data_IF_498145031912
#
_entry.id   IF_498145031912
#
_cell.length_a   1.000
_cell.length_b   1.000
_cell.length_c   1.000
_cell.angle_alpha   90.00
_cell.angle_beta   90.00
_cell.angle_gamma   90.00
#
_symmetry.space_group_name_H-M   'P 1'
#
loop_
_entity.id
_entity.type
_entity.pdbx_description
1 polymer ?
#
# COMPACT_ATOMS: atom_id res chain seq x y z
N UNK A 1 36.10 -27.37 23.88
CA UNK A 1 34.88 -27.02 23.55
C UNK A 1 34.76 -27.32 22.11
N UNK A 2 33.60 -28.51 21.72
CA UNK A 2 33.62 -28.67 20.02
C UNK A 2 33.17 -27.66 19.52
N UNK A 3 34.17 -27.61 18.24
CA UNK A 3 34.24 -26.33 17.72
C UNK A 3 32.91 -26.10 16.10
N UNK A 4 32.19 -27.65 16.01
CA UNK A 4 31.28 -28.14 15.11
C UNK A 4 30.27 -26.94 15.27
N UNK A 5 29.21 -27.22 16.28
CA UNK A 5 27.87 -25.77 16.71
C UNK A 5 28.40 -24.65 16.27
N UNK A 6 29.59 -24.04 16.96
CA UNK A 6 29.64 -22.80 16.26
C UNK A 6 29.85 -22.24 15.08
N UNK A 7 30.66 -23.16 13.95
CA UNK A 7 30.59 -23.41 12.80
C UNK A 7 29.33 -23.46 12.66
N UNK A 8 28.29 -23.83 12.43
CA UNK A 8 27.21 -24.32 12.06
C UNK A 8 26.27 -22.98 12.15
N UNK A 9 26.44 -22.62 13.43
CA UNK A 9 25.78 -21.26 13.92
C UNK A 9 25.98 -20.57 13.01
N UNK A 10 27.64 -20.02 12.95
CA UNK A 10 28.12 -18.78 12.24
C UNK A 10 27.70 -18.95 10.30
N UNK A 11 27.63 -20.51 9.83
CA UNK A 11 27.63 -20.71 8.71
C UNK A 11 25.14 -20.37 8.50
N UNK A 12 24.87 -20.57 8.94
CA UNK A 12 23.31 -20.36 9.08
C UNK A 12 23.43 -19.26 8.98
N UNK A 13 23.92 -18.24 9.82
CA UNK A 13 23.88 -16.72 10.42
C UNK A 13 24.55 -16.19 9.17
N UNK A 14 24.95 -16.47 8.52
CA UNK A 14 25.91 -15.82 7.11
C UNK A 14 25.03 -15.87 5.75
N UNK A 15 24.39 -17.05 5.70
CA UNK A 15 23.39 -17.88 4.89
C UNK A 15 21.96 -17.03 4.58
N UNK A 16 21.74 -16.56 6.38
CA UNK A 16 20.59 -15.91 6.34
C UNK A 16 20.43 -14.28 5.97
N UNK A 17 21.78 -13.76 6.22
CA UNK A 17 22.01 -12.80 5.77
C UNK A 17 22.30 -12.60 4.50
N UNK A 18 22.46 -13.56 3.77
CA UNK A 18 22.50 -13.92 2.14
C UNK A 18 21.25 -14.13 1.33
N UNK A 19 20.49 -14.73 2.22
CA UNK A 19 18.92 -14.82 1.79
C UNK A 19 17.87 -13.67 2.46
N UNK A 20 18.26 -12.32 2.97
CA UNK A 20 17.54 -11.46 3.46
C UNK A 20 18.23 -10.49 2.39
N UNK A 21 19.56 -10.29 1.59
CA UNK A 21 19.77 -9.40 0.73
C UNK A 21 19.18 -10.01 -0.85
N UNK A 22 18.91 -11.32 -1.19
CA UNK A 22 18.85 -11.94 -1.81
C UNK A 22 17.05 -11.44 -2.32
N UNK A 23 16.17 -11.82 -0.74
CA UNK A 23 14.63 -11.63 -0.84
C UNK A 23 14.63 -10.04 -1.11
N UNK A 24 15.53 -8.91 -0.54
CA UNK A 24 15.40 -7.71 -0.69
C UNK A 24 15.69 -7.07 -2.44
N UNK A 25 16.41 -7.62 -3.18
CA UNK A 25 16.54 -7.30 -4.29
C UNK A 25 15.18 -7.95 -5.14
N UNK A 26 15.10 -9.22 -4.87
CA UNK A 26 13.66 -9.65 -5.29
C UNK A 26 12.73 -8.89 -5.45
N UNK A 27 11.91 -8.24 -3.81
CA UNK A 27 11.07 -7.55 -4.01
C UNK A 27 11.46 -6.06 -4.78
N UNK A 28 12.56 -5.61 -5.09
CA UNK A 28 12.77 -4.48 -4.98
C UNK A 28 13.08 -4.45 -7.09
N UNK A 29 13.09 -5.67 -7.19
CA UNK A 29 13.31 -5.91 -9.01
C UNK A 29 11.39 -6.31 -9.27
N UNK A 30 10.63 -6.66 -8.58
CA UNK A 30 9.10 -7.26 -8.81
C UNK A 30 8.37 -5.94 -8.21
N UNK A 31 8.88 -4.58 -7.85
CA UNK A 31 8.26 -4.05 -7.54
C UNK A 31 8.14 -2.72 -8.66
N UNK A 32 9.63 -2.46 -9.14
CA UNK A 32 10.30 -1.82 -10.97
C UNK A 32 9.23 -2.62 -11.49
N UNK A 33 8.66 -4.04 -11.74
CA UNK A 33 8.40 -4.87 -12.86
C UNK A 33 6.61 -4.70 -12.64
N UNK A 34 6.10 -4.33 -11.76
CA UNK A 34 4.74 -4.32 -11.09
C UNK A 34 4.64 -3.05 -12.04
N UNK A 35 5.12 -1.64 -12.15
CA UNK A 35 4.46 -0.84 -12.68
C UNK A 35 4.53 -0.60 -14.16
N UNK A 36 5.48 -1.36 -14.63
CA UNK A 36 5.55 -1.51 -16.21
C UNK A 36 4.23 -2.47 -16.70
N UNK A 37 4.36 -3.42 -15.78
CA UNK A 37 2.50 -5.15 -16.00
C UNK A 37 1.58 -3.91 -15.90
N UNK A 38 1.66 -2.83 -14.66
CA UNK A 38 0.25 -2.25 -14.59
C UNK A 38 -0.17 -1.18 -16.05
N UNK A 39 1.11 -0.62 -17.02
CA UNK A 39 1.10 0.18 -17.63
C UNK A 39 0.57 -0.62 -18.86
N UNK A 40 1.73 -1.90 -19.13
CA UNK A 40 1.16 -2.14 -20.03
C UNK A 40 -0.73 -2.99 -20.31
N UNK A 41 -0.87 -3.19 -18.83
CA UNK A 41 -2.75 -3.93 -18.92
C UNK A 41 -3.16 -2.99 -18.81
N UNK A 42 -3.03 -1.12 -18.39
CA UNK A 42 -3.54 0.10 -18.86
C UNK A 42 -4.02 0.24 -20.24
N UNK A 43 -2.96 0.19 -20.88
CA UNK A 43 -2.66 0.80 -22.15
C UNK A 43 -3.25 -0.49 -23.66
N UNK A 44 -3.18 -1.76 -22.88
CA UNK A 44 -4.03 -2.45 -23.28
C UNK A 44 -5.39 -3.01 -23.25
N UNK A 45 -6.00 -2.09 -22.46
CA UNK A 45 -6.84 -2.64 -21.73
C UNK A 45 -7.47 -3.67 -20.88
N UNK A 46 -6.64 -4.28 -20.42
CA UNK A 46 -6.89 -5.31 -19.47
C UNK A 46 -6.76 -5.40 -18.10
N UNK A 47 -8.02 -5.26 -17.67
CA UNK A 47 -8.36 -5.46 -16.13
C UNK A 47 -7.84 -7.03 -15.53
N UNK A 48 -8.06 -7.79 -16.30
CA UNK A 48 -6.94 -9.24 -15.85
C UNK A 48 -6.35 -9.74 -16.29
N UNK A 49 -4.93 -9.95 -16.21
CA UNK A 49 -3.79 -11.35 -16.88
C UNK A 49 -3.67 -12.79 -16.00
N UNK A 50 -3.54 -13.61 -17.13
CA UNK A 50 -3.11 -14.78 -16.18
C UNK A 50 -1.67 -15.14 -16.62
N UNK A 51 -0.66 -15.93 -16.23
CA UNK A 51 0.23 -16.41 -16.46
C UNK A 51 0.95 -17.39 -15.46
N UNK A 52 0.95 -18.46 -15.59
CA UNK A 52 1.84 -19.38 -15.26
C UNK A 52 1.44 -20.09 -13.78
N UNK A 53 -0.22 -20.12 -14.00
CA UNK A 53 -1.04 -20.78 -12.83
C UNK A 53 -1.60 -19.46 -11.43
N UNK A 54 -0.72 -18.18 -12.11
CA UNK A 54 -1.78 -16.67 -11.32
C UNK A 54 -2.58 -15.97 -11.94
N UNK A 55 -2.79 -15.04 -11.59
CA UNK A 55 -4.21 -14.09 -11.81
C UNK A 55 -3.59 -12.85 -11.40
N UNK A 56 -3.25 -11.76 -12.13
CA UNK A 56 -2.75 -10.53 -11.79
C UNK A 56 -4.20 -9.38 -12.50
N UNK A 57 -5.20 -9.26 -11.17
CA UNK A 57 -5.72 -7.94 -11.48
C UNK A 57 -5.29 -6.36 -11.35
N UNK A 58 -5.56 -5.74 -11.91
CA UNK A 58 -5.43 -4.02 -11.40
C UNK A 58 -6.52 -3.96 -10.52
N UNK A 59 -5.98 -2.96 -9.74
CA UNK A 59 -6.98 -2.80 -8.52
C UNK A 59 -6.62 -1.16 -8.34
N UNK A 60 -7.05 0.07 -8.10
CA UNK A 60 -7.16 0.98 -7.66
C UNK A 60 -6.71 1.04 -6.16
N UNK A 61 -5.54 1.94 -5.78
CA UNK A 61 -4.65 2.07 -4.53
C UNK A 61 -5.27 3.96 -4.07
N UNK A 62 -5.80 4.00 -2.83
CA UNK A 62 -5.45 5.13 -2.11
C UNK A 62 -4.29 5.03 -1.12
N UNK A 63 -3.27 6.22 -0.95
CA UNK A 63 -2.44 6.44 -0.02
C UNK A 63 -2.41 7.77 0.07
N UNK A 64 -2.59 7.87 1.30
CA UNK A 64 -1.95 9.38 1.73
C UNK A 64 -1.28 9.79 2.65
N UNK A 65 -0.60 10.98 3.03
CA UNK A 65 0.43 11.53 3.67
C UNK A 65 0.31 13.32 4.67
N UNK A 66 0.60 12.99 5.74
CA UNK A 66 0.33 14.34 6.23
C UNK A 66 1.06 15.62 5.61
N UNK A 67 -0.13 16.78 5.30
CA UNK A 67 0.36 17.63 4.09
C UNK A 67 1.62 18.48 5.51
N UNK A 68 1.49 18.80 6.47
CA UNK A 68 2.27 19.34 7.34
C UNK A 68 2.90 18.92 8.45
N UNK A 69 3.19 17.72 8.49
CA UNK A 69 3.63 16.80 9.38
C UNK A 69 2.68 15.96 10.44
N UNK A 70 3.18 15.17 11.12
CA UNK A 70 2.87 14.23 12.03
C UNK A 70 1.72 14.76 13.47
N UNK A 71 2.42 16.06 13.87
CA UNK A 71 1.77 16.55 14.87
C UNK A 71 0.66 17.67 14.09
N UNK A 72 0.34 17.78 13.28
CA UNK A 72 -0.45 18.25 12.37
C UNK A 72 -1.74 17.18 12.00
N UNK A 73 -1.22 16.34 11.43
CA UNK A 73 -2.60 15.21 11.68
C UNK A 73 -2.74 15.09 12.68
N UNK A 74 -1.83 14.66 13.65
CA UNK A 74 -2.17 14.36 15.28
C UNK A 74 -3.33 15.23 15.56
N UNK A 75 -3.50 16.34 15.67
CA UNK A 75 -4.35 17.44 16.01
C UNK A 75 -5.61 17.23 15.51
N UNK A 76 -5.10 16.96 14.11
CA UNK A 76 -6.64 16.68 12.62
C UNK A 76 -7.55 15.77 13.72
N UNK A 77 -7.15 14.61 13.71
CA UNK A 77 -7.43 13.73 14.44
C UNK A 77 -8.46 13.87 15.66
N UNK A 78 -7.70 14.30 16.83
CA UNK A 78 -8.44 15.02 17.90
C UNK A 78 -9.57 15.54 17.71
N UNK A 79 -9.62 16.68 16.79
CA UNK A 79 -10.91 17.88 16.55
C UNK A 79 -11.55 16.88 15.91
N UNK A 80 -11.29 16.45 15.06
CA UNK A 80 -12.20 15.33 14.35
C UNK A 80 -13.01 14.07 15.39
N UNK A 81 -12.67 13.95 16.68
CA UNK A 81 -12.75 12.80 17.63
C UNK A 81 -12.31 11.60 17.08
N UNK A 82 -11.24 11.48 16.24
CA UNK A 82 -10.28 9.82 15.87
C UNK A 82 -9.01 10.03 17.18
N UNK A 83 -9.83 9.93 18.54
CA UNK A 83 -8.25 10.00 19.41
C UNK A 83 -7.99 8.32 19.33
N UNK A 84 -8.66 7.55 19.18
CA UNK A 84 -8.05 6.02 18.47
C UNK A 84 -6.93 5.93 17.74
N UNK A 85 -7.07 6.62 17.01
CA UNK A 85 -5.75 6.52 15.74
C UNK A 85 -4.56 7.19 15.93
N UNK A 86 -4.95 8.06 17.00
CA UNK A 86 -3.64 8.90 17.52
C UNK A 86 -2.39 8.18 18.06
N UNK A 87 -2.77 6.92 19.03
CA UNK A 87 -1.70 6.06 19.49
C UNK A 87 -1.40 4.99 18.01
N UNK A 88 -1.97 4.45 17.23
CA UNK A 88 -1.13 3.79 16.32
C UNK A 88 -0.54 3.85 15.44
N UNK A 89 0.20 2.91 14.95
CA UNK A 89 1.30 3.24 14.12
C UNK A 89 0.64 3.22 12.62
N UNK A 90 1.76 3.28 11.58
CA UNK A 90 1.11 3.79 9.97
C UNK A 90 0.19 3.02 9.60
N UNK A 91 0.02 2.04 9.94
CA UNK A 91 -0.71 1.05 9.39
C UNK A 91 -2.19 0.73 9.91
N UNK A 92 -2.18 1.50 10.91
CA UNK A 92 -3.92 2.12 11.04
C UNK A 92 -4.57 3.03 10.76
N UNK A 93 -3.33 3.94 10.25
CA UNK A 93 -3.63 5.48 9.24
C UNK A 93 -3.98 4.99 8.31
N UNK A 94 -3.28 4.01 7.82
CA UNK A 94 -3.63 3.21 6.28
C UNK A 94 -5.09 2.65 6.09
N UNK A 95 -5.15 1.90 7.17
CA UNK A 95 -6.38 1.43 7.52
C UNK A 95 -7.61 2.09 7.14
N UNK A 96 -7.48 3.21 8.31
CA UNK A 96 -8.42 3.95 8.02
C UNK A 96 -8.80 5.11 6.79
N UNK A 97 -7.80 5.04 6.25
CA UNK A 97 -7.71 5.86 5.01
C UNK A 97 -8.93 5.15 4.13
N UNK A 98 -8.64 3.22 3.98
CA UNK A 98 -8.76 2.63 2.75
C UNK A 98 -10.70 2.77 3.14
N UNK A 99 -10.69 2.37 4.60
CA UNK A 99 -12.15 2.63 5.13
C UNK A 99 -12.57 3.36 4.52
N UNK A 100 -12.22 4.88 4.53
CA UNK A 100 -13.17 6.25 4.41
C UNK A 100 -12.76 6.27 2.64
N UNK A 101 -12.01 6.03 2.08
CA UNK A 101 -11.62 6.23 0.31
C UNK A 101 -12.82 4.99 -0.67
N UNK A 102 -12.87 3.52 0.35
CA UNK A 102 -13.71 2.59 0.03
C UNK A 102 -15.36 3.09 -0.58
N UNK A 103 -15.88 3.08 0.42
CA UNK A 103 -16.95 4.02 -0.69
C UNK A 103 -17.23 4.58 -1.66
N UNK A 104 -16.34 5.72 -1.89
CA UNK A 104 -15.69 6.13 -3.21
C UNK A 104 -15.54 5.97 -4.22
N UNK A 105 -14.48 4.61 -3.71
CA UNK A 105 -14.26 4.18 -4.83
C UNK A 105 -15.20 3.17 -5.48
N UNK A 106 -15.95 2.78 -4.38
CA UNK A 106 -17.05 1.63 -5.32
C UNK A 106 -17.98 2.34 -5.99
N UNK A 107 -18.67 3.55 -5.32
CA UNK A 107 -19.51 4.60 -6.18
C UNK A 107 -18.84 5.15 -7.53
N UNK A 108 -17.41 5.18 -7.74
CA UNK A 108 -17.15 5.69 -8.86
C UNK A 108 -16.98 4.55 -9.86
N UNK A 109 -16.87 3.45 -9.82
CA UNK A 109 -16.85 2.03 -10.43
C UNK A 109 -18.20 1.86 -11.31
N UNK A 110 -19.20 2.29 -9.59
CA UNK A 110 -20.82 1.63 -10.21
C UNK A 110 -21.23 2.66 -11.05
N UNK A 111 -20.60 4.08 -11.16
CA UNK A 111 -20.29 5.25 -12.43
C UNK A 111 -19.55 5.12 -13.46
N UNK A 112 -18.81 4.13 -13.29
CA UNK A 112 -18.06 4.19 -14.71
C UNK A 112 -17.35 5.33 -14.91
N UNK A 113 -16.48 5.90 -13.90
CA UNK A 113 -16.06 6.70 -13.97
C UNK A 113 -14.69 6.84 -12.99
N UNK A 114 -13.65 7.95 -13.32
CA UNK A 114 -12.34 7.79 -12.23
C UNK A 114 -12.95 8.56 -11.40
N UNK A 115 -12.46 7.68 -10.44
CA UNK A 115 -12.54 8.66 -8.97
C UNK A 115 -11.34 10.13 -8.63
N UNK A 116 -12.06 11.18 -8.35
CA UNK A 116 -11.02 12.21 -8.03
C UNK A 116 -9.97 12.67 -6.76
N UNK A 117 -9.23 13.05 -6.66
CA UNK A 117 -8.26 12.95 -5.25
C UNK A 117 -9.18 13.43 -4.25
N UNK A 118 -9.96 15.17 -4.62
CA UNK A 118 -11.28 15.66 -3.90
C UNK A 118 -12.05 15.10 -3.67
N UNK A 119 -12.77 14.25 -4.09
CA UNK A 119 -14.30 13.45 -4.07
C UNK A 119 -13.25 12.53 -2.56
N UNK A 120 -12.11 12.02 -2.88
CA UNK A 120 -11.39 11.09 -2.02
C UNK A 120 -11.36 12.13 -0.72
N UNK A 121 -10.63 13.22 -0.53
CA UNK A 121 -10.09 14.08 0.23
C UNK A 121 -11.45 14.24 1.23
N UNK A 122 -12.45 14.63 0.73
CA UNK A 122 -14.01 15.21 1.00
C UNK A 122 -14.51 14.14 1.75
N UNK A 123 -14.58 12.93 1.53
CA UNK A 123 -15.13 11.95 2.64
C UNK A 123 -14.42 11.71 4.04
N UNK A 124 -13.41 12.43 4.43
CA UNK A 124 -12.62 12.52 5.61
C UNK A 124 -13.42 13.74 6.53
N UNK A 125 -13.71 13.15 7.25
CA UNK A 125 -13.60 14.77 8.02
C UNK A 125 -12.67 16.23 7.84
N UNK A 126 -13.65 16.81 7.67
CA UNK A 126 -12.85 17.90 6.93
C UNK A 126 -11.29 18.67 8.01
N UNK A 127 -11.09 18.58 9.51
CA UNK A 127 -9.53 18.80 9.83
C UNK A 127 -9.03 17.61 9.27
N UNK A 128 -9.06 16.40 9.21
CA UNK A 128 -8.23 15.44 8.85
C UNK A 128 -8.17 15.38 6.95
N UNK A 129 -9.29 15.68 6.40
CA UNK A 129 -8.87 16.03 5.02
C UNK A 129 -8.38 17.31 4.90
N UNK A 130 -8.23 17.93 5.59
CA UNK A 130 -6.94 19.41 5.45
C UNK A 130 -5.92 18.69 5.37
N UNK A 131 -5.50 17.69 6.56
CA UNK A 131 -4.30 17.43 6.92
C UNK A 131 -3.87 16.51 5.58
N UNK A 132 -4.24 15.66 5.08
CA UNK A 132 -3.88 14.85 4.37
C UNK A 132 -4.15 15.14 2.69
N UNK A 133 -2.97 14.92 2.03
CA UNK A 133 -2.26 14.74 0.92
C UNK A 133 -2.85 13.38 0.22
N UNK A 134 -3.92 13.29 -0.48
CA UNK A 134 -4.20 12.32 -1.03
C UNK A 134 -3.76 12.18 -2.40
N UNK A 135 -3.00 10.47 -2.37
CA UNK A 135 -2.17 10.31 -3.99
C UNK A 135 -3.80 9.03 -4.39
N UNK A 136 -4.02 8.72 -5.91
CA UNK A 136 -4.65 7.88 -6.38
C UNK A 136 -3.75 7.14 -7.59
N UNK A 137 -3.91 5.68 -7.56
CA UNK A 137 -2.91 5.08 -7.87
C UNK A 137 -3.23 3.61 -8.62
N UNK A 138 -2.76 2.87 -8.74
CA UNK A 138 -3.00 1.28 -9.18
C UNK A 138 -2.02 0.37 -8.70
N UNK A 139 -2.65 -0.64 -8.00
CA UNK A 139 -2.06 -1.67 -7.48
C UNK A 139 -2.10 -3.28 -8.45
N UNK A 140 -1.32 -4.26 -8.28
CA UNK A 140 -1.62 -5.65 -8.82
C UNK A 140 -1.61 -6.34 -7.70
N UNK A 141 -2.87 -7.33 -8.16
CA UNK A 141 -3.02 -8.25 -6.82
C UNK A 141 -3.14 -9.63 -7.62
N UNK A 142 -2.42 -10.33 -6.62
CA UNK A 142 -1.21 -11.85 -7.62
C UNK A 142 -2.48 -12.73 -6.92
N UNK A 143 -3.04 -13.87 -7.16
CA UNK A 143 -3.97 -15.01 -6.89
C UNK A 143 -3.62 -16.29 -7.88
N UNK A 144 -4.14 -16.86 -7.04
CA UNK A 144 -4.13 -18.12 -7.65
C UNK A 144 -5.25 -18.55 -8.83
N UNK A 145 -4.94 -19.03 -9.74
CA UNK A 145 -5.49 -18.68 -10.61
C UNK A 145 -6.56 -19.86 -10.65
#
# INVERSE_FOLDING_TARGET
MDDKPVKEYVSLSKRITDLKAELKQAEHDKKELERVVVNEMINAGFDKVSADGRTLTIKRKVEASPVDGRRALTDALEEAGLDALISYNDSTIRAYVKEVAGPVLDLAEREQRDPTEEEIQAAFPEPVGRALKIFLGFELSNTKA
#
